data_IF_961019120800
#
_entry.id   IF_961019120800
#
_cell.length_a   1.000
_cell.length_b   1.000
_cell.length_c   1.000
_cell.angle_alpha   90.00
_cell.angle_beta   90.00
_cell.angle_gamma   90.00
#
_symmetry.space_group_name_H-M   'P 1'
#
loop_
_entity.id
_entity.type
_entity.pdbx_description
1 polymer ?
#
# COMPACT_ATOMS: atom_id res chain seq x y z
N UNK A 1 0.88 -8.08 -11.85
CA UNK A 1 2.24 -7.17 -11.63
C UNK A 1 3.86 -7.73 -12.09
N UNK A 2 4.21 -6.79 -13.02
CA UNK A 2 5.81 -7.34 -13.57
C UNK A 2 6.35 -6.34 -12.69
N UNK A 3 6.38 -5.44 -11.93
CA UNK A 3 7.32 -4.37 -11.86
C UNK A 3 8.05 -4.84 -10.12
N UNK A 4 6.99 -5.64 -9.51
CA UNK A 4 7.53 -6.26 -8.30
C UNK A 4 8.95 -7.51 -8.61
N UNK A 5 8.42 -8.15 -9.33
CA UNK A 5 8.91 -9.14 -10.09
C UNK A 5 10.27 -9.00 -10.63
N UNK A 6 10.80 -7.86 -10.48
CA UNK A 6 11.90 -6.97 -11.68
C UNK A 6 13.16 -7.64 -10.37
N UNK A 7 14.41 -8.38 -10.53
CA UNK A 7 15.33 -8.67 -9.56
C UNK A 7 15.72 -7.55 -8.64
N UNK A 8 16.23 -6.49 -9.26
CA UNK A 8 16.76 -5.09 -8.60
C UNK A 8 15.44 -4.52 -8.20
N UNK A 9 14.69 -4.67 -8.28
CA UNK A 9 13.61 -3.66 -7.16
C UNK A 9 13.88 -4.93 -6.06
N UNK A 10 13.65 -6.25 -6.19
CA UNK A 10 13.48 -7.22 -5.04
C UNK A 10 14.48 -6.98 -4.13
N UNK A 11 15.63 -6.78 -4.81
CA UNK A 11 16.89 -7.03 -3.92
C UNK A 11 17.01 -5.50 -2.59
N UNK A 12 16.40 -4.36 -3.47
CA UNK A 12 15.95 -3.16 -2.81
C UNK A 12 15.45 -3.17 -1.68
N UNK A 13 13.96 -3.85 -1.99
CA UNK A 13 12.87 -4.34 -1.39
C UNK A 13 13.26 -5.41 -0.20
N UNK A 14 13.98 -6.26 -0.59
CA UNK A 14 14.33 -7.26 0.54
C UNK A 14 15.43 -6.64 1.61
N UNK A 15 16.11 -5.62 1.23
CA UNK A 15 17.70 -5.46 1.78
C UNK A 15 17.25 -3.96 2.96
N UNK A 16 16.39 -3.27 2.67
CA UNK A 16 15.94 -1.96 2.96
C UNK A 16 14.52 -1.77 3.41
N UNK A 17 13.24 -2.57 2.93
CA UNK A 17 11.81 -2.63 3.01
C UNK A 17 11.23 -3.89 3.61
N UNK A 18 10.40 -3.52 4.18
CA UNK A 18 9.08 -4.94 4.64
C UNK A 18 7.96 -4.04 3.48
N UNK A 19 8.00 -5.72 2.20
CA UNK A 19 7.24 -5.04 1.37
C UNK A 19 5.72 -6.08 2.15
N UNK A 20 4.35 -5.67 1.73
CA UNK A 20 3.02 -5.74 2.27
C UNK A 20 2.27 -5.67 1.40
N UNK A 21 1.69 -6.64 0.92
CA UNK A 21 0.32 -6.68 0.19
C UNK A 21 -0.96 -6.43 1.33
N UNK A 22 -1.66 -5.60 0.36
CA UNK A 22 -3.06 -5.13 2.00
C UNK A 22 -4.11 -5.74 0.48
N UNK A 23 -5.09 -6.55 0.47
CA UNK A 23 -6.26 -6.80 0.03
C UNK A 23 -7.56 -5.96 0.89
N UNK A 24 -7.56 -5.18 0.09
CA UNK A 24 -8.99 -3.48 0.17
C UNK A 24 -10.09 -4.30 0.68
N UNK A 25 -10.37 -5.23 -0.16
CA UNK A 25 -11.89 -5.77 0.12
C UNK A 25 -12.10 -7.44 1.27
N UNK A 26 -10.75 -7.01 1.93
CA UNK A 26 -10.61 -7.93 2.87
C UNK A 26 -11.79 -7.79 3.88
N UNK A 27 -12.55 -9.10 4.73
CA UNK A 27 -13.00 -8.61 5.57
C UNK A 27 -12.85 -8.68 7.11
N UNK A 28 -11.85 -9.04 7.05
CA UNK A 28 -10.73 -9.12 8.41
C UNK A 28 -11.36 -7.66 9.48
N UNK A 29 -11.18 -7.87 10.26
CA UNK A 29 -10.94 -7.05 11.47
C UNK A 29 -8.84 -6.54 11.20
N UNK A 30 -8.46 -5.70 10.79
CA UNK A 30 -6.83 -5.44 10.90
C UNK A 30 -6.42 -4.52 11.96
N UNK A 31 -5.40 -4.98 13.07
CA UNK A 31 -5.09 -4.12 14.00
C UNK A 31 -3.65 -3.63 13.63
N UNK A 32 -3.59 -2.52 13.16
CA UNK A 32 -2.05 -1.55 12.98
C UNK A 32 -1.85 0.31 13.87
N UNK A 33 -0.86 -0.38 14.18
CA UNK A 33 0.09 0.86 15.20
C UNK A 33 -1.39 1.64 15.55
N UNK A 34 -1.55 0.11 16.87
CA UNK A 34 -2.33 0.43 18.01
C UNK A 34 -3.83 0.90 17.60
N UNK A 35 -4.04 1.01 16.64
CA UNK A 35 -5.71 1.35 16.22
C UNK A 35 -6.31 0.00 15.13
N UNK A 36 -7.52 0.07 15.51
CA UNK A 36 -7.90 -1.04 15.04
C UNK A 36 -9.13 -0.20 13.61
N UNK A 37 -8.88 -1.20 12.13
CA UNK A 37 -9.66 -1.06 11.34
C UNK A 37 -10.34 -2.17 10.69
N UNK A 38 -12.02 -1.76 10.64
CA UNK A 38 -13.10 -3.05 10.06
C UNK A 38 -12.77 -2.78 8.98
N UNK A 39 -13.93 -3.92 8.64
CA UNK A 39 -14.67 -3.71 7.00
C UNK A 39 -15.61 -3.15 7.14
N UNK A 40 -15.96 -2.10 5.93
CA UNK A 40 -16.90 -1.40 6.02
C UNK A 40 -17.85 -1.46 4.71
N UNK A 41 -19.01 -2.53 5.06
CA UNK A 41 -19.81 -3.30 3.80
C UNK A 41 -20.52 -1.64 3.30
N UNK A 42 -20.43 -1.81 2.30
CA UNK A 42 -21.42 -0.82 1.19
C UNK A 42 -22.77 -1.60 0.33
N UNK A 43 -22.44 -2.94 0.02
CA UNK A 43 -23.62 -3.67 -0.48
C UNK A 43 -23.23 -5.12 -0.37
N UNK A 44 -23.95 -5.90 -0.98
CA UNK A 44 -23.92 -7.41 -1.42
C UNK A 44 -22.08 -7.63 -1.83
N UNK A 45 -21.71 -7.95 -0.40
CA UNK A 45 -19.95 -8.57 -0.94
C UNK A 45 -19.45 -7.04 -1.19
N UNK A 46 -19.92 -6.52 -0.99
CA UNK A 46 -19.15 -4.87 -1.32
C UNK A 46 -18.66 -4.50 -0.12
N UNK A 47 -17.88 -3.86 -0.08
CA UNK A 47 -17.02 -2.79 1.34
C UNK A 47 -15.40 -3.00 0.94
N UNK A 48 -14.74 -1.85 1.43
CA UNK A 48 -13.38 -1.72 1.62
C UNK A 48 -12.91 -1.87 3.25
N UNK A 49 -12.12 -2.36 3.53
CA UNK A 49 -11.16 -2.30 4.58
C UNK A 49 -10.64 -1.25 5.05
N UNK A 50 -11.02 -0.27 6.38
CA UNK A 50 -10.90 1.46 6.71
C UNK A 50 -9.18 1.54 6.54
N UNK A 51 -8.60 0.16 6.85
CA UNK A 51 -7.01 0.38 6.52
C UNK A 51 -6.79 0.97 5.20
N UNK A 52 -7.06 0.28 4.07
CA UNK A 52 -7.14 0.46 2.90
C UNK A 52 -7.29 1.85 2.29
N UNK A 53 -8.73 2.97 3.17
CA UNK A 53 -9.21 3.62 2.85
C UNK A 53 -8.26 4.69 3.73
N UNK A 54 -7.61 4.49 4.77
CA UNK A 54 -6.45 5.17 5.83
C UNK A 54 -5.09 5.71 4.79
N UNK A 55 -4.85 4.25 4.62
CA UNK A 55 -3.13 4.26 3.58
C UNK A 55 -3.09 4.18 2.10
N UNK A 56 -4.00 4.55 1.27
CA UNK A 56 -4.61 4.15 -0.15
C UNK A 56 -5.26 4.82 -0.57
N UNK A 57 -5.96 6.46 0.24
CA UNK A 57 -6.99 7.80 -0.47
C UNK A 57 -5.55 8.83 -0.75
N UNK A 58 -5.87 8.92 -1.69
CA UNK A 58 -4.66 10.34 -1.95
C UNK A 58 -5.55 11.47 -2.70
N UNK A 59 -5.30 12.72 -2.45
CA UNK A 59 -6.64 13.61 -2.72
C UNK A 59 -8.11 13.21 -2.60
N UNK A 60 -8.31 12.58 -1.62
CA UNK A 60 -9.57 12.26 -1.16
C UNK A 60 -10.15 11.30 -2.01
N UNK A 61 -9.38 10.47 -2.93
CA UNK A 61 -9.84 9.07 -4.03
C UNK A 61 -9.16 7.80 -3.59
N UNK A 62 -9.74 6.84 -3.35
CA UNK A 62 -8.85 5.65 -3.64
C UNK A 62 -8.80 4.71 -4.43
N UNK A 63 -7.39 5.33 -5.34
CA UNK A 63 -7.51 4.29 -6.49
C UNK A 63 -6.79 3.03 -6.89
N UNK A 64 -6.99 2.27 -7.50
CA UNK A 64 -6.08 1.23 -7.47
C UNK A 64 -5.67 0.74 -8.66
N UNK A 65 -3.91 0.05 -8.96
CA UNK A 65 -3.32 -0.24 -7.61
C UNK A 65 -3.26 1.12 -6.64
N UNK A 66 -2.55 1.33 -5.57
CA UNK A 66 -2.18 2.39 -4.71
C UNK A 66 -0.90 1.60 -3.87
N UNK A 67 0.39 2.71 -4.65
CA UNK A 67 1.59 2.33 -3.66
C UNK A 67 1.11 3.13 -1.93
N UNK A 68 1.71 2.93 -1.00
CA UNK A 68 1.95 3.64 0.58
C UNK A 68 3.46 3.11 0.75
N UNK A 69 4.03 3.94 1.16
CA UNK A 69 5.49 3.74 2.26
C UNK A 69 5.20 4.54 3.46
N UNK A 70 5.74 3.61 4.17
CA UNK A 70 5.56 3.77 5.81
C UNK A 70 7.10 4.26 5.81
N UNK A 71 7.29 4.96 7.02
CA UNK A 71 8.82 4.89 7.85
C UNK A 71 8.39 4.10 9.20
N UNK A 72 9.87 4.18 9.83
CA UNK A 72 10.02 2.73 10.99
C UNK A 72 8.61 3.52 11.86
N UNK A 73 7.81 4.99 12.34
CA UNK A 73 7.57 5.32 13.11
C UNK A 73 5.64 5.11 12.39
N UNK A 74 5.45 4.43 11.40
CA UNK A 74 4.26 4.46 10.73
C UNK A 74 3.64 5.24 10.39
N UNK A 75 4.79 6.13 10.23
CA UNK A 75 4.36 7.55 9.32
C UNK A 75 4.51 7.69 7.65
N UNK A 76 2.96 8.22 7.07
CA UNK A 76 3.04 7.71 5.16
C UNK A 76 3.87 9.05 4.61
N UNK A 77 5.10 8.70 4.22
CA UNK A 77 6.45 9.08 3.54
C UNK A 77 6.00 9.46 2.15
N UNK A 78 5.46 8.54 1.59
CA UNK A 78 5.24 8.72 0.18
C UNK A 78 3.76 7.82 -0.31
N UNK A 79 3.09 8.32 -1.36
CA UNK A 79 1.71 7.66 -1.81
C UNK A 79 1.52 8.10 -3.45
N UNK A 80 1.06 7.25 -4.06
CA UNK A 80 1.17 6.97 -5.26
C UNK A 80 -0.41 6.01 -5.73
N UNK A 81 -0.80 6.50 -6.26
CA UNK A 81 -2.39 5.95 -6.92
C UNK A 81 -1.94 5.51 -8.48
N UNK A 82 -2.57 4.54 -9.02
CA UNK A 82 -2.38 4.20 -10.10
C UNK A 82 -0.62 3.31 -10.01
N UNK A 83 -0.35 2.71 -11.32
CA UNK A 83 0.79 1.75 -11.77
C UNK A 83 2.01 2.50 -11.98
N UNK A 84 2.92 2.01 -10.88
CA UNK A 84 4.14 2.77 -11.23
C UNK A 84 5.21 1.63 -11.84
N UNK A 85 5.88 1.73 -12.61
CA UNK A 85 6.65 0.92 -13.65
C UNK A 85 8.07 0.50 -12.72
N UNK A 86 8.84 -0.22 -13.48
CA UNK A 86 10.30 -0.83 -13.17
C UNK A 86 11.23 0.25 -11.99
N UNK A 87 11.52 1.28 -13.92
CA UNK A 87 12.02 2.24 -13.42
C UNK A 87 12.27 3.40 -12.33
N UNK A 88 11.02 3.50 -12.23
CA UNK A 88 10.52 4.94 -11.74
C UNK A 88 10.66 4.35 -9.97
N UNK A 89 10.16 3.10 -10.07
CA UNK A 89 9.69 2.46 -8.27
C UNK A 89 11.00 2.41 -7.82
N UNK A 90 12.35 1.73 -8.97
CA UNK A 90 13.52 1.91 -8.59
C UNK A 90 14.31 3.45 -8.32
N UNK A 91 14.28 4.21 -9.02
CA UNK A 91 14.40 5.70 -8.73
C UNK A 91 13.87 6.25 -7.25
N UNK A 92 12.52 5.53 -7.06
CA UNK A 92 11.86 6.30 -5.64
C UNK A 92 12.33 5.56 -4.59
N UNK A 93 12.56 4.12 -4.65
CA UNK A 93 13.37 3.46 -3.54
C UNK A 93 14.39 3.88 -2.83
N UNK A 94 15.28 4.27 -4.01
CA UNK A 94 17.17 4.88 -3.90
C UNK A 94 17.22 5.96 -3.51
N UNK A 95 16.19 6.87 -3.68
CA UNK A 95 15.83 8.14 -2.95
C UNK A 95 14.84 8.01 -1.48
N UNK A 96 14.62 7.32 -1.30
CA UNK A 96 14.18 7.13 0.47
C UNK A 96 15.62 5.79 1.57
#
# INVERSE_FOLDING_TARGET
ATTLKNKKVLNILNEKFYYLTLNASEQRTIIFNKSVFKYNPSGYNLGINELAIALGTVNNQLTYPTLCILNYKNEIVFQHSGFLNSEKLMQLLKNL
#
